data_IF_874318802145
#
_entry.id   IF_874318802145
#
_cell.length_a   1.000
_cell.length_b   1.000
_cell.length_c   1.000
_cell.angle_alpha   90.00
_cell.angle_beta   90.00
_cell.angle_gamma   90.00
#
_symmetry.space_group_name_H-M   'P 1'
#
loop_
_entity.id
_entity.type
_entity.pdbx_description
1 polymer ?
#
# COMPACT_ATOMS: atom_id res chain seq x y z
N UNK A 1 15.34 0.61 32.10
CA UNK A 1 14.23 -0.07 32.34
C UNK A 1 13.07 0.56 32.05
N UNK A 2 11.63 0.79 31.34
CA UNK A 2 10.97 1.44 30.87
C UNK A 2 10.02 1.36 32.33
N UNK A 3 9.72 2.29 33.25
CA UNK A 3 8.83 2.10 34.18
C UNK A 3 7.53 2.69 33.74
N UNK A 4 6.88 1.73 33.17
CA UNK A 4 5.53 2.24 32.97
C UNK A 4 4.56 1.72 33.91
N UNK A 5 4.18 2.63 34.70
CA UNK A 5 3.56 2.88 35.75
C UNK A 5 1.47 1.97 35.45
N UNK A 6 1.49 1.53 36.66
CA UNK A 6 0.42 0.86 36.39
C UNK A 6 -0.72 1.39 35.54
N UNK A 7 -1.63 1.09 34.87
CA UNK A 7 -2.48 1.96 34.03
C UNK A 7 -2.16 2.56 32.98
N UNK A 8 -0.75 2.62 32.89
CA UNK A 8 -0.33 3.16 31.12
C UNK A 8 -0.65 2.79 29.52
N UNK A 9 -1.43 1.39 29.72
CA UNK A 9 -1.88 1.03 28.08
C UNK A 9 -3.08 1.62 28.28
N UNK A 10 -4.03 1.94 29.20
CA UNK A 10 -5.18 2.68 29.42
C UNK A 10 -5.19 3.87 29.35
N UNK A 11 -4.39 4.85 29.30
CA UNK A 11 -4.46 5.63 29.59
C UNK A 11 -4.11 6.06 27.94
N UNK A 12 -2.88 4.98 26.96
CA UNK A 12 -2.39 5.33 26.18
C UNK A 12 -4.08 5.18 24.94
N UNK A 13 -4.87 4.54 25.70
CA UNK A 13 -5.80 3.95 24.71
C UNK A 13 -6.88 5.00 25.14
N UNK A 14 -6.95 5.37 25.92
CA UNK A 14 -8.02 6.53 26.11
C UNK A 14 -7.34 7.92 25.42
N UNK A 15 -6.45 8.48 25.01
CA UNK A 15 -5.82 9.56 24.43
C UNK A 15 -5.65 9.38 23.29
N UNK A 16 -5.60 7.71 22.52
CA UNK A 16 -6.33 7.03 21.07
C UNK A 16 -7.68 7.36 20.91
N UNK A 17 -8.68 7.24 21.66
CA UNK A 17 -10.17 7.29 21.24
C UNK A 17 -10.18 8.91 21.63
N UNK A 18 -9.60 9.88 22.20
CA UNK A 18 -10.39 11.40 22.24
C UNK A 18 -9.28 11.80 20.93
N UNK A 19 -8.22 11.49 20.45
CA UNK A 19 -7.78 12.13 19.13
C UNK A 19 -8.67 10.95 17.90
N UNK A 20 -9.42 9.90 18.11
CA UNK A 20 -10.28 9.33 17.11
C UNK A 20 -11.57 10.60 17.14
N UNK A 21 -12.07 10.69 18.13
CA UNK A 21 -13.35 11.86 18.24
C UNK A 21 -13.18 13.29 18.07
N UNK A 22 -12.09 13.96 18.00
CA UNK A 22 -11.48 14.72 17.67
C UNK A 22 -11.39 14.40 16.16
N UNK A 23 -10.97 13.86 15.25
CA UNK A 23 -10.78 13.86 14.44
C UNK A 23 -11.97 13.27 13.20
N UNK A 24 -12.49 12.35 13.61
CA UNK A 24 -14.11 12.46 13.55
C UNK A 24 -15.43 13.96 13.12
N UNK A 25 -15.13 14.30 14.63
CA UNK A 25 -15.69 15.92 14.70
C UNK A 25 -15.90 16.80 13.65
N UNK A 26 -14.08 16.61 13.86
CA UNK A 26 -13.52 17.90 12.65
C UNK A 26 -13.42 17.40 11.05
N UNK A 27 -13.40 16.21 10.89
CA UNK A 27 -13.09 16.05 9.62
C UNK A 27 -14.03 14.76 8.99
N UNK A 28 -14.54 14.41 9.57
CA UNK A 28 -15.57 13.21 8.99
C UNK A 28 -16.94 13.94 8.72
N UNK A 29 -17.70 14.81 9.84
CA UNK A 29 -18.64 15.16 10.04
C UNK A 29 -19.44 16.44 8.51
N UNK A 30 -17.97 17.57 8.51
CA UNK A 30 -18.13 18.64 8.22
C UNK A 30 -18.03 18.54 6.39
N UNK A 31 -18.10 17.89 5.45
CA UNK A 31 -17.97 17.61 3.84
C UNK A 31 -19.23 17.16 2.76
N UNK A 32 -19.70 16.59 3.70
CA UNK A 32 -19.88 15.37 2.34
C UNK A 32 -21.49 14.82 2.42
N UNK A 33 -22.23 15.05 1.55
CA UNK A 33 -23.75 14.56 1.58
C UNK A 33 -23.57 13.58 1.80
N UNK A 34 -24.69 12.43 2.25
CA UNK A 34 -24.59 10.95 2.96
C UNK A 34 -24.79 10.39 1.50
N UNK A 35 -25.41 10.65 1.03
CA UNK A 35 -25.05 9.75 -0.99
C UNK A 35 -23.61 9.61 -1.25
N UNK A 36 -22.75 10.60 -0.97
CA UNK A 36 -21.84 10.74 -1.40
C UNK A 36 -20.61 9.75 -0.20
N UNK A 37 -20.82 9.65 1.11
CA UNK A 37 -20.63 8.90 1.88
C UNK A 37 -20.60 7.54 1.57
N UNK A 38 -21.64 7.08 1.24
CA UNK A 38 -22.21 6.04 0.56
C UNK A 38 -21.24 5.13 -0.79
N UNK A 39 -21.43 6.43 -1.37
CA UNK A 39 -20.58 5.76 -2.31
C UNK A 39 -18.80 5.52 -2.08
N UNK A 40 -18.55 6.37 -1.62
CA UNK A 40 -16.89 6.19 -1.38
C UNK A 40 -16.43 5.01 -0.39
N UNK A 41 -17.82 4.33 0.84
CA UNK A 41 -17.58 3.37 1.10
C UNK A 41 -17.81 2.06 0.52
N UNK A 42 -18.57 2.33 -0.72
CA UNK A 42 -18.87 1.38 -1.54
C UNK A 42 -17.75 1.33 -2.32
N UNK A 43 -16.40 2.32 -2.99
CA UNK A 43 -15.51 2.00 -3.40
C UNK A 43 -14.54 1.71 -2.84
N UNK A 44 -14.64 1.71 -1.70
CA UNK A 44 -13.33 1.30 -0.79
C UNK A 44 -13.55 -0.16 -0.53
N UNK A 45 -14.51 -0.91 -0.20
CA UNK A 45 -15.17 -2.00 -0.40
C UNK A 45 -14.39 -2.73 -1.49
N UNK A 46 -15.16 -2.46 -2.73
CA UNK A 46 -14.64 -3.04 -3.50
C UNK A 46 -12.84 -2.72 -4.15
N UNK A 47 -12.54 -1.69 -3.70
CA UNK A 47 -10.92 -1.99 -3.65
C UNK A 47 -10.10 -2.98 -2.58
N UNK A 48 -10.76 -2.84 -1.71
CA UNK A 48 -10.17 -4.64 -1.16
C UNK A 48 -9.86 -5.61 -1.97
N UNK A 49 -10.93 -6.25 -2.42
CA UNK A 49 -10.60 -7.44 -3.93
C UNK A 49 -9.64 -6.88 -4.62
N UNK A 50 -9.50 -5.57 -5.06
CA UNK A 50 -8.12 -4.79 -6.47
C UNK A 50 -7.18 -5.25 -5.12
N UNK A 51 -7.30 -4.71 -4.16
CA UNK A 51 -5.60 -4.44 -3.29
C UNK A 51 -5.43 -6.54 -3.14
N UNK A 52 -6.00 -7.04 -2.43
CA UNK A 52 -6.09 -8.60 -2.24
C UNK A 52 -5.17 -9.15 -3.33
N UNK A 53 -6.02 -9.02 -4.72
CA UNK A 53 -5.30 -9.43 -5.91
C UNK A 53 -4.29 -9.23 -6.61
N UNK A 54 -4.02 -7.75 -5.92
CA UNK A 54 -2.19 -7.16 -5.70
C UNK A 54 -1.18 -8.20 -4.94
N UNK A 55 -1.28 -7.83 -3.89
CA UNK A 55 -1.01 -9.12 -3.12
C UNK A 55 -0.87 -9.99 -3.04
N UNK A 56 -1.69 -10.69 -3.77
CA UNK A 56 -1.64 -12.20 -4.39
C UNK A 56 -0.89 -12.50 -5.60
N UNK A 57 -0.71 -11.85 -6.59
CA UNK A 57 -0.52 -11.88 -7.90
C UNK A 57 1.02 -10.95 -8.28
N UNK A 58 1.34 -10.16 -7.16
CA UNK A 58 2.41 -8.97 -7.72
C UNK A 58 3.15 -9.53 -8.56
N UNK A 59 4.07 -10.82 -8.23
CA UNK A 59 5.03 -10.95 -8.72
C UNK A 59 4.92 -11.45 -10.74
N UNK A 60 3.21 -11.12 -10.91
CA UNK A 60 2.93 -11.48 -12.68
C UNK A 60 2.44 -9.88 -13.20
N UNK A 61 2.08 -9.97 -14.33
CA UNK A 61 2.10 -8.83 -15.09
C UNK A 61 0.99 -8.16 -14.58
N UNK A 62 0.34 -7.62 -14.17
CA UNK A 62 -0.82 -7.01 -13.65
C UNK A 62 -1.55 -5.77 -14.54
N UNK A 63 -2.80 -6.20 -15.39
CA UNK A 63 -3.25 -4.74 -16.05
C UNK A 63 -3.86 -3.91 -15.27
N UNK A 64 -4.48 -2.77 -15.68
CA UNK A 64 -5.26 -1.96 -15.71
C UNK A 64 -7.10 -2.29 -15.66
N UNK A 65 -6.69 -2.99 -16.57
CA UNK A 65 -8.17 -3.84 -17.58
C UNK A 65 -8.60 -4.66 -16.18
N UNK A 66 -7.74 -5.48 -16.04
CA UNK A 66 -8.08 -6.73 -15.12
C UNK A 66 -8.49 -6.46 -13.98
N UNK A 67 -7.65 -5.44 -13.15
CA UNK A 67 -8.27 -4.74 -12.25
C UNK A 67 -9.80 -4.12 -12.31
N UNK A 68 -10.16 -3.37 -13.06
CA UNK A 68 -11.02 -2.54 -13.14
C UNK A 68 -12.45 -4.05 -13.45
N UNK A 69 -12.13 -5.19 -13.80
CA UNK A 69 -13.04 -6.08 -14.16
C UNK A 69 -13.26 -6.82 -12.83
N UNK A 70 -12.55 -7.04 -11.92
CA UNK A 70 -12.71 -7.53 -10.67
C UNK A 70 -13.54 -7.01 -9.91
N UNK A 71 -13.70 -5.51 -10.17
CA UNK A 71 -15.01 -4.14 -9.36
C UNK A 71 -16.33 -3.96 -10.26
N UNK A 72 -16.19 -4.35 -11.53
CA UNK A 72 -17.07 -4.25 -12.84
C UNK A 72 -17.38 -2.72 -13.32
N UNK A 73 -15.73 -2.22 -13.26
CA UNK A 73 -15.48 -0.93 -13.77
C UNK A 73 -15.17 -0.64 -15.23
N UNK A 74 -15.29 0.79 -16.14
CA UNK A 74 -14.29 0.81 -16.80
C UNK A 74 -12.98 0.72 -16.29
N UNK A 75 -11.71 0.77 -17.44
CA UNK A 75 -10.34 0.92 -17.02
C UNK A 75 -10.21 3.05 -16.19
N UNK A 76 -10.75 3.28 -17.27
CA UNK A 76 -10.75 4.99 -16.78
C UNK A 76 -11.34 4.92 -14.89
N UNK A 77 -12.61 4.74 -15.24
CA UNK A 77 -13.16 5.37 -13.78
C UNK A 77 -12.32 3.89 -12.61
N UNK A 78 -11.85 2.76 -12.91
CA UNK A 78 -10.46 2.27 -11.95
C UNK A 78 -9.56 2.99 -11.47
N UNK A 79 -8.59 3.39 -12.59
CA UNK A 79 -7.73 4.19 -12.37
C UNK A 79 -8.24 5.75 -11.34
N UNK A 80 -9.15 6.28 -11.94
CA UNK A 80 -9.98 7.42 -11.45
C UNK A 80 -9.96 7.23 -9.47
N UNK A 81 -10.52 5.95 -9.08
CA UNK A 81 -11.43 5.77 -7.99
C UNK A 81 -10.01 5.05 -6.99
N UNK A 82 -9.36 4.43 -7.78
CA UNK A 82 -7.75 3.76 -7.00
C UNK A 82 -7.20 4.89 -6.49
N UNK A 83 -6.64 6.16 -7.33
CA UNK A 83 -6.14 7.17 -7.23
C UNK A 83 -6.70 7.98 -6.33
N UNK A 84 -7.70 8.05 -6.11
CA UNK A 84 -8.71 9.02 -4.86
C UNK A 84 -8.52 8.00 -4.04
N UNK A 85 -8.52 6.89 -4.09
CA UNK A 85 -8.65 6.41 -2.84
C UNK A 85 -7.00 6.09 -2.27
N UNK A 86 -6.41 5.33 -2.57
CA UNK A 86 -5.09 4.99 -2.13
C UNK A 86 -3.81 6.36 -2.33
N UNK A 87 -4.55 7.74 -3.32
CA UNK A 87 -3.36 8.33 -2.93
C UNK A 87 -1.89 8.32 -4.06
N UNK A 88 -2.26 7.01 -5.14
CA UNK A 88 -0.74 7.03 -6.17
C UNK A 88 -1.71 6.17 -6.90
N UNK A 89 -1.06 5.88 -8.22
CA UNK A 89 -1.71 5.14 -9.12
C UNK A 89 -1.86 3.38 -8.88
N UNK A 90 -2.30 2.55 -9.83
CA UNK A 90 -2.24 1.45 -9.48
C UNK A 90 -0.52 0.64 -9.87
N UNK A 91 -0.37 1.18 -10.92
CA UNK A 91 1.28 0.74 -11.39
C UNK A 91 2.22 0.92 -10.02
N UNK A 92 2.13 2.80 -9.67
CA UNK A 92 2.89 2.82 -8.32
C UNK A 92 2.49 1.65 -6.89
N UNK A 93 1.23 1.56 -6.53
CA UNK A 93 0.82 0.99 -5.57
C UNK A 93 1.61 -0.71 -6.11
N UNK A 94 1.51 -1.51 -7.29
CA UNK A 94 2.01 -3.19 -7.19
C UNK A 94 3.63 -2.90 -7.11
N UNK A 95 4.13 -1.63 -8.02
CA UNK A 95 5.51 -1.62 -7.49
C UNK A 95 6.06 -1.33 -6.24
N UNK A 96 5.39 -0.88 -5.36
CA UNK A 96 5.51 -0.39 -3.78
C UNK A 96 5.39 -1.94 -2.78
N UNK A 97 4.66 -2.69 -3.49
CA UNK A 97 4.01 -4.30 -3.13
C UNK A 97 5.52 -4.77 -3.26
N UNK A 98 6.03 -4.71 -4.95
CA UNK A 98 7.28 -5.68 -5.45
C UNK A 98 8.02 -5.15 -4.22
N UNK A 99 8.49 -3.91 -4.29
CA UNK A 99 9.24 -3.53 -3.44
C UNK A 99 9.41 -4.16 -2.15
N UNK A 100 8.49 -3.68 -1.76
CA UNK A 100 8.54 -4.08 0.21
C UNK A 100 8.70 -5.75 -0.25
N UNK A 101 8.38 -6.41 -0.62
CA UNK A 101 8.60 -7.98 -1.02
C UNK A 101 10.52 -8.13 -1.50
N UNK A 102 10.83 -7.40 -2.17
CA UNK A 102 12.02 -7.50 -2.61
C UNK A 102 12.73 -7.12 -1.35
N UNK A 103 12.72 -6.61 -0.69
CA UNK A 103 13.26 -5.97 0.77
C UNK A 103 13.40 -6.96 1.88
N UNK A 104 12.15 -8.06 1.73
CA UNK A 104 11.86 -9.27 2.51
C UNK A 104 13.31 -10.35 2.08
N UNK A 105 13.00 -10.46 1.25
CA UNK A 105 14.02 -11.30 0.30
C UNK A 105 15.42 -11.01 0.10
N UNK A 106 16.07 -9.52 0.10
CA UNK A 106 17.35 -9.20 0.62
C UNK A 106 17.89 -9.26 1.64
N UNK A 107 16.98 -9.59 2.79
CA UNK A 107 17.22 -9.75 4.13
C UNK A 107 17.81 -11.38 4.36
N UNK A 108 17.20 -11.99 3.67
CA UNK A 108 17.62 -13.43 3.48
C UNK A 108 18.76 -14.00 3.00
N UNK A 109 19.45 -12.97 2.05
CA UNK A 109 20.53 -13.44 1.12
C UNK A 109 21.18 -14.60 1.12
N UNK A 110 19.58 -15.06 0.17
CA UNK A 110 19.54 -16.45 -0.38
C UNK A 110 19.70 -16.64 -1.96
N UNK A 111 19.30 -15.44 -2.37
CA UNK A 111 19.23 -14.60 -3.85
C UNK A 111 19.99 -13.70 -4.30
N UNK A 112 20.59 -13.74 -5.48
CA UNK A 112 21.38 -12.47 -6.21
C UNK A 112 20.20 -11.52 -6.08
N UNK A 113 20.70 -9.81 -5.95
CA UNK A 113 19.58 -8.94 -6.51
C UNK A 113 18.81 -9.07 -7.83
N UNK A 114 19.33 -9.76 -8.91
CA UNK A 114 18.63 -9.89 -9.98
C UNK A 114 17.83 -10.84 -10.10
N UNK A 115 18.14 -12.38 -9.53
CA UNK A 115 17.22 -13.07 -9.30
C UNK A 115 15.58 -12.56 -8.21
N UNK A 116 16.33 -11.25 -7.17
CA UNK A 116 15.12 -11.12 -6.98
C UNK A 116 14.36 -9.93 -7.70
N UNK A 117 14.43 -9.28 -8.46
CA UNK A 117 14.13 -7.96 -9.29
C UNK A 117 12.79 -8.95 -10.18
N UNK A 118 13.44 -10.42 -10.49
CA UNK A 118 12.99 -11.18 -11.48
C UNK A 118 11.75 -11.84 -10.45
N UNK A 119 11.94 -12.51 -9.30
CA UNK A 119 11.23 -13.25 -8.72
C UNK A 119 9.73 -12.57 -8.13
N UNK A 120 10.30 -11.18 -7.74
CA UNK A 120 8.80 -10.08 -7.33
C UNK A 120 8.46 -9.40 -8.78
N UNK A 121 8.53 -9.58 -9.66
CA UNK A 121 8.03 -9.50 -11.24
C UNK A 121 8.20 -8.13 -11.83
N UNK A 122 9.66 -7.57 -11.60
CA UNK A 122 10.58 -6.49 -12.27
C UNK A 122 10.84 -7.15 -13.71
N UNK A 123 10.32 -6.84 -14.70
CA UNK A 123 11.04 -7.19 -16.12
C UNK A 123 11.99 -6.72 -16.12
N UNK A 124 12.08 -5.12 -15.90
CA UNK A 124 13.53 -4.36 -16.28
C UNK A 124 14.52 -4.36 -14.88
N UNK A 125 15.44 -4.97 -14.92
CA UNK A 125 16.41 -4.37 -13.54
C UNK A 125 16.87 -3.18 -13.23
N UNK A 126 17.09 -2.57 -14.11
CA UNK A 126 16.99 -0.70 -14.09
C UNK A 126 16.55 0.02 -13.28
N UNK A 127 14.94 -0.55 -14.43
CA UNK A 127 13.73 0.02 -13.68
C UNK A 127 13.61 -0.59 -11.86
N UNK A 128 13.62 -1.43 -11.47
CA UNK A 128 14.11 -2.16 -9.96
C UNK A 128 14.88 -1.13 -8.99
N UNK A 129 16.33 -1.18 -10.02
CA UNK A 129 17.21 -0.51 -8.77
C UNK A 129 17.02 1.09 -9.02
N UNK A 130 16.36 1.33 -9.87
CA UNK A 130 15.75 3.35 -9.68
C UNK A 130 14.64 3.05 -8.60
N UNK A 131 13.88 2.21 -8.83
CA UNK A 131 12.44 2.56 -7.71
C UNK A 131 12.97 2.12 -6.46
N UNK A 132 13.65 1.05 -6.24
CA UNK A 132 14.02 0.88 -5.36
C UNK A 132 14.43 1.74 -4.09
N UNK A 133 15.98 2.37 -4.69
CA UNK A 133 16.69 3.90 -4.42
C UNK A 133 15.95 5.02 -4.14
N UNK A 134 14.35 4.96 -5.22
CA UNK A 134 13.56 6.25 -5.41
C UNK A 134 12.64 6.24 -3.40
N UNK A 135 12.03 4.93 -3.26
CA UNK A 135 11.44 4.24 -2.46
C UNK A 135 12.38 3.85 -0.83
N UNK A 136 13.27 3.11 -0.81
CA UNK A 136 13.55 3.78 0.75
C UNK A 136 14.97 4.34 0.72
N UNK A 137 15.79 4.91 -0.51
CA UNK A 137 16.93 6.18 -0.41
C UNK A 137 17.96 5.29 -0.30
N UNK A 138 18.08 4.10 -0.72
CA UNK A 138 19.57 3.79 -1.42
C UNK A 138 19.36 2.58 -1.83
N UNK A 139 20.52 1.89 -2.55
CA UNK A 139 20.30 0.99 -3.50
C UNK A 139 20.18 -0.94 -3.16
N UNK A 140 19.55 -1.79 -3.84
CA UNK A 140 19.27 -2.67 -3.13
C UNK A 140 20.36 -3.41 -2.17
N UNK A 141 21.72 -3.23 -3.11
CA UNK A 141 23.13 -4.04 -1.89
C UNK A 141 23.13 -3.83 -1.12
N UNK A 142 23.10 -2.36 -0.48
CA UNK A 142 22.47 -1.73 0.76
C UNK A 142 22.11 -2.33 1.94
N UNK A 143 21.38 -3.00 1.30
CA UNK A 143 20.88 -3.89 2.96
C UNK A 143 20.82 -5.15 3.19
N UNK A 144 22.35 -5.73 2.65
CA UNK A 144 23.25 -6.24 3.32
C UNK A 144 24.16 -5.80 3.99
N UNK A 145 24.64 -4.39 3.77
CA UNK A 145 25.93 -3.80 4.91
C UNK A 145 25.25 -3.31 6.12
N UNK A 146 23.76 -3.50 6.35
CA UNK A 146 22.89 -3.11 7.81
C UNK A 146 22.71 -4.33 8.56
#
# INVERSE_FOLDING_TARGET
>A
ENDKKLGYKLAMKGKIYELISYLLRNYVVENQSARENSRRKLNLNRLNTVVQHIQENYSEPITNRELADLIHVSEYRFCHIFKESMGQSPLSYINEVRLRKAYNLLEQKEMTIAEIATVVGFQDYNNFGRLFRKYYGFAPSKVWEL
#
